data_IF_111137050099
#
_entry.id   IF_111137050099
#
_cell.length_a   1.000
_cell.length_b   1.000
_cell.length_c   1.000
_cell.angle_alpha   90.00
_cell.angle_beta   90.00
_cell.angle_gamma   90.00
#
_symmetry.space_group_name_H-M   'P 1'
#
loop_
_entity.id
_entity.type
_entity.pdbx_description
1 polymer ?
#
# COMPACT_ATOMS: atom_id res chain seq x y z
N UNK A 1 -35.31 -27.41 69.10
CA UNK A 1 -34.23 -28.69 68.92
C UNK A 1 -33.89 -29.11 67.59
N UNK A 2 -32.82 -28.38 66.38
CA UNK A 2 -31.52 -28.99 66.99
C UNK A 2 -31.13 -30.20 67.11
N UNK A 3 -30.61 -30.61 65.85
CA UNK A 3 -29.37 -30.10 64.51
C UNK A 3 -29.14 -31.10 63.71
N UNK A 4 -28.85 -30.23 62.38
CA UNK A 4 -27.90 -30.74 61.01
C UNK A 4 -26.92 -31.50 61.51
N UNK A 5 -25.91 -31.60 60.54
CA UNK A 5 -26.18 -32.27 58.91
C UNK A 5 -25.48 -33.83 58.95
N UNK A 6 -25.42 -34.13 57.85
CA UNK A 6 -24.29 -34.23 56.59
C UNK A 6 -24.81 -34.73 55.27
N UNK A 7 -24.67 -33.86 53.63
CA UNK A 7 -23.37 -34.35 53.08
C UNK A 7 -23.45 -35.52 52.53
N UNK A 8 -23.37 -35.75 51.05
CA UNK A 8 -22.77 -34.95 49.67
C UNK A 8 -23.71 -35.87 48.32
N UNK A 9 -23.10 -34.72 47.54
CA UNK A 9 -22.80 -33.85 46.88
C UNK A 9 -23.79 -33.44 45.55
N UNK A 10 -23.70 -32.20 45.17
CA UNK A 10 -23.89 -31.60 43.76
C UNK A 10 -22.58 -31.27 43.41
N UNK A 11 -22.45 -31.53 42.31
CA UNK A 11 -21.03 -30.99 41.75
C UNK A 11 -21.75 -29.66 40.68
N UNK A 12 -21.89 -28.50 41.30
CA UNK A 12 -21.38 -26.87 40.69
C UNK A 12 -20.11 -26.82 39.26
N UNK A 13 -20.88 -27.01 38.35
CA UNK A 13 -19.78 -26.56 37.42
C UNK A 13 -19.84 -25.31 37.45
N UNK A 14 -19.09 -24.42 37.69
CA UNK A 14 -18.35 -22.74 37.61
C UNK A 14 -18.49 -22.70 36.35
N UNK A 15 -19.13 -21.92 35.44
CA UNK A 15 -18.55 -21.28 34.47
C UNK A 15 -17.49 -20.81 34.50
N UNK A 16 -16.48 -21.59 33.16
CA UNK A 16 -15.01 -21.51 32.63
C UNK A 16 -15.07 -19.80 32.46
N UNK A 17 -15.11 -18.79 32.78
CA UNK A 17 -14.83 -17.54 32.77
C UNK A 17 -13.50 -17.49 31.73
N UNK A 18 -13.17 -17.95 30.79
CA UNK A 18 -12.42 -17.69 30.17
C UNK A 18 -11.94 -16.31 29.42
N UNK A 19 -10.80 -15.77 30.22
CA UNK A 19 -10.11 -14.63 30.35
C UNK A 19 -9.38 -14.82 28.87
N UNK A 20 -10.96 -14.60 27.54
CA UNK A 20 -10.29 -13.57 26.76
C UNK A 20 -9.76 -12.41 26.82
N UNK A 21 -8.53 -11.97 27.68
CA UNK A 21 -8.19 -10.30 27.30
C UNK A 21 -8.15 -10.39 26.18
N UNK A 22 -8.61 -8.58 26.28
CA UNK A 22 -9.63 -8.15 25.06
C UNK A 22 -7.90 -7.98 23.94
N UNK A 23 -7.92 -9.14 22.71
CA UNK A 23 -6.70 -8.68 21.80
C UNK A 23 -6.85 -8.20 21.28
N UNK A 24 -6.05 -6.35 21.05
CA UNK A 24 -6.33 -5.03 20.40
C UNK A 24 -5.52 -5.50 18.81
N UNK A 25 -5.84 -5.20 18.30
CA UNK A 25 -4.80 -5.37 16.56
C UNK A 25 -4.42 -4.31 16.38
N UNK A 26 -3.70 -3.62 15.39
CA UNK A 26 -2.85 -2.40 15.34
C UNK A 26 -2.67 -2.53 13.64
N UNK A 27 -2.44 -1.80 12.91
CA UNK A 27 -1.64 -1.49 11.54
C UNK A 27 -0.12 -1.62 11.83
N UNK A 28 0.54 -2.16 11.64
CA UNK A 28 2.28 -2.45 11.92
C UNK A 28 3.09 -2.02 10.28
N UNK A 29 3.96 -1.15 9.76
CA UNK A 29 4.37 -0.83 8.56
C UNK A 29 5.94 -1.77 8.85
N UNK A 30 6.17 -1.92 10.13
CA UNK A 30 7.79 -2.57 10.67
C UNK A 30 8.61 -1.46 11.16
N UNK A 31 8.13 -0.09 10.76
CA UNK A 31 8.72 0.79 10.67
C UNK A 31 7.83 2.11 10.84
N UNK A 32 8.24 3.32 12.21
CA UNK A 32 7.15 4.08 12.67
C UNK A 32 6.73 5.32 11.37
N UNK A 33 5.49 5.82 11.89
CA UNK A 33 4.74 7.39 10.97
C UNK A 33 5.12 8.43 12.21
N UNK A 34 5.79 9.46 11.17
CA UNK A 34 5.97 9.85 9.99
C UNK A 34 7.21 8.91 9.61
N UNK A 35 7.40 8.64 8.55
CA UNK A 35 8.97 7.68 7.54
C UNK A 35 10.15 8.69 7.83
N UNK A 36 10.88 8.09 7.95
CA UNK A 36 12.64 8.56 9.12
C UNK A 36 13.28 7.45 7.84
N UNK A 37 12.91 6.50 7.59
CA UNK A 37 14.05 5.67 6.38
C UNK A 37 12.77 5.20 5.41
N UNK A 38 13.11 4.52 4.24
CA UNK A 38 13.15 3.66 3.06
C UNK A 38 12.60 2.45 3.53
N UNK A 39 11.28 2.05 3.61
CA UNK A 39 10.87 1.05 4.21
C UNK A 39 11.67 -0.60 3.66
N UNK A 40 11.55 -1.90 4.60
CA UNK A 40 12.63 -2.80 4.00
C UNK A 40 12.21 -3.39 3.06
N UNK A 41 10.77 -3.03 2.32
CA UNK A 41 9.99 -4.35 0.97
C UNK A 41 10.94 -3.82 -0.11
N UNK A 42 10.49 -1.92 0.31
CA UNK A 42 11.00 -1.44 -0.80
C UNK A 42 12.71 -0.95 -1.52
N UNK A 43 13.63 -1.11 -0.13
CA UNK A 43 15.26 -1.62 -0.06
C UNK A 43 15.19 -2.80 -1.21
N UNK A 44 14.57 -4.12 -0.44
CA UNK A 44 14.66 -5.29 -0.71
C UNK A 44 14.21 -5.22 -2.70
N UNK A 45 13.34 -4.05 -2.83
CA UNK A 45 12.72 -4.17 -4.43
C UNK A 45 13.32 -3.36 -5.78
N UNK A 46 14.27 -2.29 -4.76
CA UNK A 46 15.26 -1.84 -5.09
C UNK A 46 16.44 -2.48 -5.40
N UNK A 47 17.19 -2.95 -4.62
CA UNK A 47 18.17 -4.46 -4.92
C UNK A 47 17.93 -5.09 -5.78
N UNK A 48 16.42 -5.78 -5.84
CA UNK A 48 16.16 -6.52 -6.81
C UNK A 48 16.14 -5.95 -8.18
N UNK A 49 15.63 -4.46 -8.41
CA UNK A 49 15.69 -4.09 -10.05
C UNK A 49 17.66 -3.56 -10.37
N UNK A 50 18.48 -3.72 -9.14
CA UNK A 50 19.74 -3.78 -9.22
C UNK A 50 20.08 -5.12 -10.21
N UNK A 51 19.77 -6.34 -9.03
CA UNK A 51 20.43 -7.21 -9.76
C UNK A 51 19.28 -7.40 -10.75
N UNK A 52 18.14 -7.09 -11.15
CA UNK A 52 17.39 -7.68 -12.21
C UNK A 52 18.53 -6.84 -14.30
N UNK A 53 18.34 -5.58 -14.05
CA UNK A 53 19.84 -4.84 -14.95
C UNK A 53 20.92 -4.69 -14.85
N UNK A 54 21.40 -5.39 -14.14
CA UNK A 54 22.98 -5.32 -13.84
C UNK A 54 23.68 -5.22 -15.41
N UNK A 55 23.18 -5.94 -15.97
CA UNK A 55 23.73 -6.38 -17.32
C UNK A 55 23.14 -5.83 -18.46
N UNK A 56 22.43 -4.98 -18.37
CA UNK A 56 21.60 -3.95 -20.01
C UNK A 56 20.60 -3.07 -18.91
N UNK A 57 19.73 -2.34 -20.17
CA UNK A 57 19.48 -1.11 -19.64
C UNK A 57 19.57 -0.38 -18.64
N UNK A 58 21.04 -0.30 -18.17
CA UNK A 58 21.20 1.39 -17.36
C UNK A 58 20.51 2.36 -17.17
N UNK A 59 20.10 3.24 -18.22
CA UNK A 59 18.99 3.84 -18.63
C UNK A 59 17.56 3.87 -17.32
N UNK A 60 16.85 2.07 -17.34
CA UNK A 60 16.34 1.36 -16.55
C UNK A 60 16.43 1.52 -15.37
N UNK A 61 18.16 1.46 -14.61
CA UNK A 61 18.11 1.31 -13.37
C UNK A 61 18.26 2.77 -13.11
N UNK A 62 18.81 3.62 -13.70
CA UNK A 62 19.29 5.02 -13.07
C UNK A 62 17.53 5.49 -13.54
N UNK A 63 16.47 5.20 -13.72
CA UNK A 63 15.29 5.88 -13.14
C UNK A 63 14.55 4.80 -12.27
N UNK A 64 15.17 3.92 -11.21
CA UNK A 64 15.12 3.46 -10.19
C UNK A 64 15.36 3.69 -8.98
N UNK A 65 16.87 4.46 -9.11
CA UNK A 65 18.03 5.03 -8.40
C UNK A 65 17.69 6.32 -8.03
N UNK A 66 17.30 7.04 -9.09
CA UNK A 66 16.46 8.66 -9.32
C UNK A 66 15.05 8.46 -8.47
N UNK A 67 13.90 7.47 -8.23
CA UNK A 67 13.14 7.32 -7.79
C UNK A 67 13.73 6.89 -6.50
N UNK A 68 14.32 6.22 -6.17
CA UNK A 68 15.03 6.19 -4.52
C UNK A 68 15.38 7.63 -4.09
N UNK A 69 16.02 7.97 -4.47
CA UNK A 69 17.07 9.22 -4.39
C UNK A 69 15.61 10.77 -3.99
N UNK A 70 14.89 10.70 -4.56
CA UNK A 70 13.52 11.17 -4.84
C UNK A 70 12.36 10.79 -3.30
N UNK A 71 12.51 9.52 -3.50
CA UNK A 71 12.06 9.05 -1.98
C UNK A 71 12.69 9.56 -0.92
N UNK A 72 13.95 9.53 -0.24
CA UNK A 72 15.26 9.72 0.14
C UNK A 72 14.97 11.23 0.86
N UNK A 73 14.87 12.02 -0.43
CA UNK A 73 14.30 13.52 0.12
C UNK A 73 13.52 14.07 0.54
N UNK A 74 12.18 12.76 0.30
CA UNK A 74 10.61 13.32 0.38
C UNK A 74 10.43 12.74 1.60
N UNK A 75 11.36 11.62 2.73
CA UNK A 75 10.92 11.06 3.91
C UNK A 75 10.79 12.55 4.84
N UNK A 76 9.58 11.79 5.83
CA UNK A 76 8.86 13.18 6.53
C UNK A 76 7.86 14.20 6.29
N UNK A 77 7.80 14.24 4.42
CA UNK A 77 6.58 15.08 3.78
C UNK A 77 5.25 14.03 4.05
N UNK A 78 4.50 15.03 4.79
CA UNK A 78 3.20 13.91 5.00
C UNK A 78 2.51 12.81 3.82
N UNK A 79 2.80 13.73 2.50
CA UNK A 79 2.22 13.19 1.32
C UNK A 79 2.85 12.23 0.73
N UNK A 80 3.99 12.15 0.78
CA UNK A 80 5.24 10.60 1.11
C UNK A 80 4.83 10.15 1.86
N UNK A 81 4.52 10.20 3.46
CA UNK A 81 3.74 9.00 4.31
C UNK A 81 2.50 8.34 3.94
N UNK A 82 1.51 8.90 3.79
CA UNK A 82 0.67 8.62 2.76
C UNK A 82 1.07 7.46 1.42
N UNK A 83 1.80 8.10 0.37
CA UNK A 83 2.46 7.37 -0.60
C UNK A 83 3.16 5.82 0.21
N UNK A 84 3.87 6.01 0.99
CA UNK A 84 4.50 4.78 2.28
C UNK A 84 3.24 3.83 2.47
N UNK A 85 2.32 4.18 2.87
CA UNK A 85 1.22 3.66 4.00
C UNK A 85 0.44 2.75 2.78
N UNK A 86 0.45 3.71 1.42
CA UNK A 86 -0.67 3.00 0.22
C UNK A 86 -0.08 1.86 -0.27
N UNK A 87 1.73 2.18 -0.45
CA UNK A 87 2.12 1.21 -0.96
C UNK A 87 2.13 0.00 -0.39
N UNK A 88 3.00 -0.11 1.21
CA UNK A 88 2.93 -0.97 2.13
C UNK A 88 1.17 -1.44 2.51
N UNK A 89 0.79 -1.26 2.59
CA UNK A 89 -0.68 -2.17 2.44
C UNK A 89 -1.50 -2.75 1.26
N UNK A 90 -1.40 -1.90 -0.08
CA UNK A 90 -1.08 -2.59 -0.83
C UNK A 90 -0.54 -3.94 -1.53
N UNK A 91 0.78 -4.04 -1.13
CA UNK A 91 1.87 -4.93 -1.49
C UNK A 91 1.54 -5.52 -0.11
N UNK A 92 1.43 -5.63 0.65
CA UNK A 92 1.17 -6.61 2.09
C UNK A 92 0.04 -7.67 1.70
N UNK A 93 -0.29 -7.48 0.66
CA UNK A 93 -1.66 -8.10 0.16
C UNK A 93 -0.71 -9.46 0.15
N UNK A 94 -1.28 -10.90 0.17
CA UNK A 94 -0.92 -12.08 -0.13
C UNK A 94 -0.61 -12.58 -1.91
N UNK A 95 -1.81 -11.62 -2.45
CA UNK A 95 -2.01 -11.65 -4.22
C UNK A 95 -1.74 -10.54 -4.70
N UNK A 96 -1.27 -10.07 -5.92
CA UNK A 96 -1.57 -8.77 -6.52
C UNK A 96 -2.68 -8.28 -6.46
N UNK A 97 -3.09 -7.32 -5.81
CA UNK A 97 -4.89 -6.65 -6.03
C UNK A 97 -4.67 -6.29 -7.64
N UNK A 98 -5.66 -7.10 -8.46
CA UNK A 98 -6.00 -6.34 -10.07
C UNK A 98 -7.16 -5.92 -10.09
N UNK A 99 -7.24 -4.85 -10.97
CA UNK A 99 -8.53 -4.11 -10.99
C UNK A 99 -8.86 -4.53 -12.69
N UNK A 100 -9.79 -5.74 -12.67
CA UNK A 100 -9.91 -6.26 -14.09
C UNK A 100 -10.49 -4.99 -15.04
N UNK A 101 -10.76 -5.78 -16.56
CA UNK A 101 -11.07 -4.48 -17.46
C UNK A 101 -13.02 -4.41 -16.98
N UNK A 102 -13.50 -3.05 -17.16
CA UNK A 102 -14.89 -3.28 -16.70
C UNK A 102 -15.47 -3.33 -15.17
N UNK A 103 -14.59 -3.57 -13.99
CA UNK A 103 -14.81 -3.82 -12.91
C UNK A 103 -14.08 -2.22 -11.58
N UNK A 104 -14.55 -2.18 -10.90
CA UNK A 104 -14.40 -1.12 -9.77
C UNK A 104 -13.42 -1.63 -8.75
N UNK A 105 -14.10 -2.91 -8.76
CA UNK A 105 -13.61 -3.60 -7.28
C UNK A 105 -11.95 -4.22 -7.61
N UNK A 106 -11.34 -4.35 -6.73
CA UNK A 106 -10.06 -5.66 -6.42
C UNK A 106 -10.31 -6.64 -6.73
N UNK A 107 -9.64 -7.48 -7.53
CA UNK A 107 -9.71 -9.10 -7.45
C UNK A 107 -8.19 -9.58 -7.54
N UNK A 108 -8.46 -10.57 -6.30
CA UNK A 108 -7.45 -11.35 -6.64
C UNK A 108 -6.56 -11.89 -7.80
N UNK A 109 -4.90 -11.44 -7.96
CA UNK A 109 -4.39 -11.62 -8.82
C UNK A 109 -3.62 -12.93 -8.54
N UNK A 110 -2.91 -13.48 -9.80
CA UNK A 110 -1.42 -14.75 -9.32
C UNK A 110 -0.31 -13.91 -8.18
N UNK A 111 -0.21 -14.58 -7.01
CA UNK A 111 1.12 -14.50 -6.72
C UNK A 111 2.56 -14.09 -7.65
N UNK A 112 3.46 -12.53 -7.19
CA UNK A 112 4.42 -12.42 -7.91
C UNK A 112 5.07 -11.66 -6.71
N UNK A 113 6.65 -11.63 -6.73
CA UNK A 113 7.18 -10.68 -6.41
C UNK A 113 6.65 -9.64 -5.71
N UNK A 114 6.15 -9.42 -4.48
CA UNK A 114 5.87 -8.12 -3.99
C UNK A 114 6.62 -6.93 -3.64
N UNK A 115 8.28 -7.22 -3.53
CA UNK A 115 9.08 -6.07 -3.06
C UNK A 115 8.92 -5.31 -4.93
N UNK A 116 9.49 -6.06 -5.96
CA UNK A 116 9.00 -5.50 -7.53
C UNK A 116 7.95 -4.33 -7.38
N UNK A 117 6.48 -5.03 -6.95
CA UNK A 117 5.12 -4.09 -7.27
C UNK A 117 5.32 -2.93 -6.17
N UNK A 118 5.86 -3.28 -5.32
CA UNK A 118 6.21 -1.99 -4.41
C UNK A 118 6.87 -1.12 -5.25
N UNK A 119 7.89 -0.89 -5.18
CA UNK A 119 9.08 -0.12 -5.73
C UNK A 119 8.70 0.31 -7.40
N UNK A 120 7.98 -0.58 -8.15
CA UNK A 120 6.85 -0.37 -9.01
C UNK A 120 5.45 0.88 -8.93
N UNK A 121 5.01 0.30 -7.62
CA UNK A 121 4.00 1.36 -7.48
C UNK A 121 4.49 2.49 -6.69
N UNK A 122 5.25 2.79 -6.13
CA UNK A 122 6.26 3.88 -5.54
C UNK A 122 7.15 4.69 -6.64
N UNK A 123 7.52 4.13 -7.37
CA UNK A 123 8.07 5.10 -8.45
C UNK A 123 6.69 5.78 -9.49
N UNK A 124 5.83 5.29 -9.55
CA UNK A 124 5.16 5.73 -10.31
C UNK A 124 3.88 6.53 -9.51
N UNK A 125 3.54 6.63 -7.95
CA UNK A 125 2.89 7.24 -7.60
C UNK A 125 4.00 8.77 -6.65
N UNK A 126 5.36 8.90 -6.86
CA UNK A 126 6.33 10.16 -7.09
C UNK A 126 6.46 10.59 -8.34
N UNK A 127 5.97 9.94 -9.18
CA UNK A 127 5.73 11.07 -10.76
C UNK A 127 4.89 11.89 -10.62
N UNK A 128 3.70 11.31 -9.84
CA UNK A 128 2.41 12.58 -9.78
C UNK A 128 2.65 13.20 -8.63
N UNK A 129 3.39 13.14 -7.70
CA UNK A 129 3.92 14.36 -6.32
C UNK A 129 4.60 14.82 -6.91
N UNK A 130 5.96 14.25 -7.45
CA UNK A 130 7.16 15.36 -7.35
C UNK A 130 7.70 15.35 -8.88
N UNK A 131 6.36 15.25 -10.23
CA UNK A 131 6.77 15.48 -11.12
C UNK A 131 7.98 16.10 -11.87
N UNK A 132 8.53 17.62 -10.65
CA UNK A 132 9.55 18.30 -11.50
C UNK A 132 11.03 17.36 -11.83
N UNK A 133 10.86 16.21 -10.40
CA UNK A 133 12.07 15.18 -10.58
C UNK A 133 12.14 14.43 -11.88
N UNK A 134 11.19 13.99 -12.56
CA UNK A 134 11.05 13.14 -13.08
C UNK A 134 11.15 13.92 -15.00
N UNK A 135 11.66 12.71 -15.52
CA UNK A 135 11.90 13.06 -17.18
C UNK A 135 10.65 12.64 -17.61
N UNK A 136 9.57 13.28 -17.89
CA UNK A 136 8.47 13.18 -19.06
C UNK A 136 8.69 13.32 -20.11
N UNK A 137 9.05 15.07 -20.52
CA UNK A 137 9.39 14.91 -22.42
C UNK A 137 10.40 15.31 -22.29
N UNK A 138 11.19 15.65 -22.04
CA UNK A 138 12.83 15.81 -22.10
C UNK A 138 13.65 14.65 -21.75
N UNK A 139 14.38 14.13 -22.81
CA UNK A 139 15.65 12.62 -22.95
C UNK A 139 17.11 13.32 -22.70
N UNK A 140 17.38 13.55 -21.23
CA UNK A 140 18.80 13.92 -21.24
C UNK A 140 20.13 13.23 -21.65
N UNK A 141 19.16 11.78 -22.31
CA UNK A 141 19.98 10.66 -22.21
C UNK A 141 20.76 9.79 -21.49
N UNK A 142 20.21 10.36 -20.11
CA UNK A 142 20.92 9.19 -18.94
C UNK A 142 19.51 8.76 -18.43
N UNK A 143 18.68 8.98 -18.16
CA UNK A 143 17.60 8.44 -17.45
C UNK A 143 16.29 8.61 -18.02
N UNK A 144 15.99 7.14 -18.24
CA UNK A 144 14.68 6.63 -19.44
C UNK A 144 13.60 7.67 -18.64
N UNK A 145 12.71 8.41 -19.90
CA UNK A 145 11.88 8.72 -20.32
C UNK A 145 10.04 8.34 -19.38
N UNK A 146 9.22 8.99 -18.28
CA UNK A 146 7.77 8.19 -18.45
C UNK A 146 7.43 7.29 -19.20
N UNK A 147 7.29 7.97 -20.33
CA UNK A 147 6.84 7.19 -21.28
C UNK A 147 7.41 5.64 -21.52
N UNK A 148 8.96 5.89 -21.86
CA UNK A 148 9.50 4.52 -22.16
C UNK A 148 9.07 4.02 -20.68
N UNK A 149 9.81 4.27 -19.59
CA UNK A 149 9.77 3.79 -18.16
C UNK A 149 7.84 3.24 -18.13
N UNK A 150 6.82 3.66 -18.25
CA UNK A 150 5.55 3.04 -18.69
C UNK A 150 5.80 1.87 -19.61
N UNK A 151 6.21 1.26 -20.36
CA UNK A 151 6.29 0.74 -21.58
C UNK A 151 7.28 -0.98 -20.76
N UNK A 152 8.07 0.01 -19.92
CA UNK A 152 8.75 -1.40 -19.30
C UNK A 152 8.34 -1.85 -17.96
N UNK A 153 7.04 -1.19 -17.23
CA UNK A 153 6.62 -1.67 -16.41
C UNK A 153 5.11 -2.22 -16.59
N UNK A 154 4.89 -2.10 -18.12
CA UNK A 154 2.99 -2.15 -17.94
C UNK A 154 3.10 -3.73 -17.71
N UNK A 155 3.40 -4.78 -18.16
CA UNK A 155 3.30 -6.33 -17.52
C UNK A 155 3.41 -6.71 -15.63
N UNK A 156 4.14 -5.53 -14.94
CA UNK A 156 3.91 -5.46 -13.92
C UNK A 156 2.84 -6.04 -12.98
N UNK A 157 2.08 -5.23 -13.64
CA UNK A 157 0.20 -5.14 -13.22
C UNK A 157 -0.21 -4.24 -12.36
N UNK A 158 0.59 -2.78 -12.18
CA UNK A 158 0.28 -1.63 -11.89
C UNK A 158 -0.45 -0.76 -13.49
N UNK A 159 -1.68 -0.41 -13.29
CA UNK A 159 -2.55 0.08 -14.04
C UNK A 159 -2.61 1.70 -13.40
N UNK A 160 -3.06 2.63 -14.95
CA UNK A 160 -3.64 3.98 -13.85
C UNK A 160 -5.06 3.85 -13.52
N UNK A 161 -5.45 2.64 -13.73
CA UNK A 161 -6.70 2.42 -13.14
C UNK A 161 -6.48 2.66 -11.51
N UNK A 162 -5.42 1.49 -10.89
CA UNK A 162 -4.96 1.50 -10.11
C UNK A 162 -4.80 2.06 -9.35
N UNK A 163 -3.82 3.31 -9.78
CA UNK A 163 -3.84 4.58 -9.40
C UNK A 163 -4.96 5.18 -8.77
N UNK A 164 -6.02 5.49 -10.00
CA UNK A 164 -6.99 5.96 -9.57
C UNK A 164 -8.06 5.70 -8.74
N UNK A 165 -7.89 4.07 -8.34
CA UNK A 165 -8.96 3.52 -7.50
C UNK A 165 -8.36 3.28 -6.25
N UNK A 166 -6.70 3.41 -5.91
CA UNK A 166 -6.55 3.72 -4.76
C UNK A 166 -6.43 5.41 -4.15
N UNK A 167 -7.42 6.05 -5.22
CA UNK A 167 -7.46 7.60 -4.91
C UNK A 167 -6.14 8.57 -4.88
N UNK A 168 -5.05 7.96 -5.81
CA UNK A 168 -3.77 8.86 -5.54
C UNK A 168 -3.59 9.93 -6.58
N UNK A 169 -4.55 9.48 -8.18
CA UNK A 169 -4.94 10.35 -8.52
C UNK A 169 -6.23 10.47 -9.47
N UNK A 170 -6.68 12.13 -10.25
CA UNK A 170 -7.97 12.11 -10.51
C UNK A 170 -7.75 12.31 -11.97
N UNK A 171 -8.85 12.07 -13.12
CA UNK A 171 -9.08 12.07 -14.46
C UNK A 171 -9.61 13.23 -14.32
N UNK A 172 -8.47 13.90 -14.84
CA UNK A 172 -8.73 15.06 -15.88
C UNK A 172 -9.71 15.27 -16.48
N UNK A 173 -10.63 16.29 -16.57
CA UNK A 173 -12.03 16.80 -17.05
C UNK A 173 -12.03 17.30 -18.58
N UNK A 174 -10.62 17.41 -19.09
CA UNK A 174 -10.50 18.29 -20.72
C UNK A 174 -10.11 16.93 -21.44
N UNK A 175 -10.15 15.65 -20.78
CA UNK A 175 -9.62 14.61 -21.79
C UNK A 175 -11.01 13.67 -22.00
N UNK A 176 -11.13 13.11 -23.14
CA UNK A 176 -12.64 12.36 -23.30
C UNK A 176 -11.72 10.82 -22.47
N UNK A 177 -13.02 10.26 -21.96
CA UNK A 177 -13.18 9.15 -21.12
C UNK A 177 -12.36 8.17 -22.11
N UNK A 178 -11.24 7.85 -21.40
CA UNK A 178 -10.45 6.21 -21.46
C UNK A 178 -10.70 5.75 -20.16
N UNK A 179 -10.89 4.02 -20.72
CA UNK A 179 -10.99 3.38 -19.46
C UNK A 179 -10.25 2.81 -18.84
N UNK A 180 -9.21 2.32 -19.30
CA UNK A 180 -7.30 3.18 -19.02
C UNK A 180 -6.92 4.56 -19.10
N UNK A 181 -6.97 5.06 -18.73
CA UNK A 181 -6.25 6.53 -18.79
C UNK A 181 -4.66 6.39 -19.03
N UNK A 182 -4.25 7.28 -20.06
CA UNK A 182 -2.76 7.54 -20.23
C UNK A 182 -2.56 8.16 -18.71
N UNK A 183 -1.06 8.65 -18.63
CA UNK A 183 -0.83 9.27 -17.74
C UNK A 183 -0.80 10.71 -17.42
N UNK A 184 -0.95 11.68 -18.67
CA UNK A 184 -1.54 12.83 -19.31
C UNK A 184 -2.82 13.11 -19.04
N UNK A 185 -3.86 12.05 -19.06
CA UNK A 185 -5.24 12.44 -19.11
C UNK A 185 -5.09 12.47 -17.38
N UNK A 186 -4.68 12.09 -16.40
CA UNK A 186 -4.35 12.21 -14.43
C UNK A 186 -3.50 13.11 -14.72
N UNK A 187 -4.23 13.80 -13.11
CA UNK A 187 -3.75 15.21 -11.98
C UNK A 187 -3.61 14.40 -10.53
N UNK A 188 -2.26 14.67 -10.14
CA UNK A 188 -2.49 14.15 -8.75
C UNK A 188 -3.87 14.55 -7.79
N UNK A 189 -4.64 13.90 -7.30
CA UNK A 189 -5.70 14.35 -6.07
C UNK A 189 -4.95 15.46 -5.25
N UNK A 190 -5.82 16.62 -5.49
CA UNK A 190 -5.40 17.65 -4.73
C UNK A 190 -4.75 17.88 -3.36
N UNK A 191 -3.80 18.11 -2.96
CA UNK A 191 -3.33 18.00 -1.59
C UNK A 191 -3.83 17.78 -0.18
N UNK A 192 -4.98 18.33 -0.22
CA UNK A 192 -5.59 18.95 0.78
C UNK A 192 -6.68 17.49 1.19
N UNK A 193 -7.29 17.14 -0.28
CA UNK A 193 -7.71 15.56 0.49
C UNK A 193 -6.74 14.64 -0.16
N UNK A 194 -5.77 14.45 -0.15
CA UNK A 194 -4.57 13.59 0.44
C UNK A 194 -4.56 13.56 1.78
N UNK A 195 -4.07 15.23 2.17
CA UNK A 195 -3.91 15.85 3.89
C UNK A 195 -4.86 14.95 4.68
N UNK A 196 -6.30 14.67 4.02
CA UNK A 196 -7.30 14.27 4.86
C UNK A 196 -7.23 13.10 4.50
N UNK A 197 -7.31 12.63 3.53
CA UNK A 197 -6.96 10.52 3.60
C UNK A 197 -6.11 10.08 4.27
N UNK A 198 -4.76 10.90 4.62
CA UNK A 198 -3.59 10.50 5.42
C UNK A 198 -4.09 10.48 6.86
N UNK A 199 -4.62 11.53 7.31
CA UNK A 199 -5.31 11.94 8.94
C UNK A 199 -6.15 10.65 8.87
N UNK A 200 -7.18 10.49 7.98
CA UNK A 200 -8.23 9.33 8.58
C UNK A 200 -7.33 8.04 8.88
N UNK A 201 -6.48 7.58 7.67
CA UNK A 201 -5.38 6.35 8.00
C UNK A 201 -5.08 6.38 9.01
N UNK A 202 -4.41 7.42 9.43
CA UNK A 202 -3.92 7.47 10.70
C UNK A 202 -4.62 7.70 11.91
N UNK A 203 -5.72 7.68 11.77
CA UNK A 203 -6.97 7.47 13.17
C UNK A 203 -7.16 5.59 12.87
N UNK A 204 -7.22 5.52 12.27
CA UNK A 204 -8.16 3.88 11.72
C UNK A 204 -6.03 3.27 12.40
N UNK A 205 -4.96 2.88 12.27
CA UNK A 205 -4.14 2.28 13.13
C UNK A 205 -4.46 1.22 13.89
N UNK A 206 -5.16 1.59 14.82
CA UNK A 206 -6.05 0.70 15.75
C UNK A 206 -7.38 0.04 15.17
N UNK A 207 -7.42 -0.37 13.68
CA UNK A 207 -8.94 -0.72 13.36
C UNK A 207 -8.20 -1.44 12.11
N UNK A 208 -7.65 -2.46 11.83
CA UNK A 208 -6.73 -2.56 10.88
C UNK A 208 -8.23 -3.06 9.41
N UNK A 209 -9.23 -4.13 10.31
CA UNK A 209 -10.63 -3.43 9.20
C UNK A 209 -10.82 -2.50 8.51
N UNK A 210 -11.19 -1.54 8.99
CA UNK A 210 -11.45 -0.01 8.73
C UNK A 210 -10.40 0.68 7.49
N UNK A 211 -8.46 0.62 8.45
CA UNK A 211 -7.98 0.93 7.50
C UNK A 211 -7.42 0.08 6.17
N UNK A 212 -7.62 -1.17 6.35
CA UNK A 212 -7.71 -1.52 5.06
C UNK A 212 -8.85 -1.83 4.17
N UNK A 213 -10.27 -1.43 4.27
CA UNK A 213 -11.45 -1.13 3.95
C UNK A 213 -11.15 0.47 2.76
N UNK A 214 -10.56 1.24 3.30
CA UNK A 214 -10.43 2.87 3.04
C UNK A 214 -9.18 2.73 2.23
N UNK A 215 -8.27 2.02 2.52
CA UNK A 215 -7.14 1.61 0.92
C UNK A 215 -7.35 1.12 -0.02
N UNK A 216 -8.40 0.26 0.25
CA UNK A 216 -8.83 -1.07 -1.16
C UNK A 216 -10.24 0.04 -1.42
N UNK A 217 -10.52 0.58 -0.85
CA UNK A 217 -12.20 0.76 -1.03
C UNK A 217 -13.07 0.29 -1.81
N UNK A 218 -13.13 -0.50 -0.64
CA UNK A 218 -14.22 -1.74 -0.71
C UNK A 218 -14.61 -2.38 0.60
N UNK A 219 -15.75 -2.86 0.82
CA UNK A 219 -16.32 -3.47 2.59
C UNK A 219 -16.28 -5.35 2.22
N UNK A 220 -15.31 -5.71 1.48
CA UNK A 220 -15.00 -7.50 1.21
C UNK A 220 -13.64 -7.40 1.83
N UNK A 221 -14.39 -7.92 3.01
CA UNK A 221 -13.10 -8.53 4.45
C UNK A 221 -11.85 -9.14 4.40
N UNK A 222 -11.99 -10.12 2.99
CA UNK A 222 -10.99 -10.81 2.27
C UNK A 222 -9.58 -10.29 2.36
N UNK A 223 -9.87 -8.60 2.10
CA UNK A 223 -8.65 -7.88 1.72
C UNK A 223 -7.72 -7.55 3.14
N UNK A 224 -8.64 -7.74 4.17
CA UNK A 224 -8.11 -7.93 5.34
C UNK A 224 -7.10 -9.35 5.74
N UNK A 225 -7.98 -10.11 5.69
CA UNK A 225 -7.11 -12.00 5.57
C UNK A 225 -5.79 -11.91 4.54
N UNK A 226 -5.83 -10.91 3.49
CA UNK A 226 -4.70 -11.09 2.64
C UNK A 226 -3.70 -10.26 3.14
N UNK A 227 -4.06 -8.88 3.91
CA UNK A 227 -3.00 -7.72 4.44
C UNK A 227 -2.74 -8.24 5.66
N UNK A 228 -2.71 -9.73 6.21
CA UNK A 228 -2.29 -9.92 7.61
C UNK A 228 -0.44 -9.95 8.14
N UNK A 229 -0.25 -9.82 6.73
CA UNK A 229 1.62 -9.61 7.53
C UNK A 229 2.30 -8.10 8.24
N UNK A 230 0.74 -6.77 8.10
CA UNK A 230 0.83 -5.58 8.35
C UNK A 230 -0.17 -5.51 9.41
N UNK A 231 -0.54 -6.53 10.45
CA UNK A 231 -1.49 -6.78 11.17
C UNK A 231 -1.07 -7.20 12.28
N UNK A 232 -0.60 -6.39 13.54
CA UNK A 232 -0.02 -7.21 14.77
C UNK A 232 -0.77 -7.20 15.92
N UNK A 233 -0.83 -8.23 16.47
CA UNK A 233 -1.91 -8.30 17.30
C UNK A 233 -1.14 -8.42 18.87
N UNK A 234 -1.89 -7.65 19.76
CA UNK A 234 -1.56 -7.39 21.04
C UNK A 234 -2.14 -8.05 22.09
N UNK A 235 -1.48 -8.76 22.85
CA UNK A 235 -2.49 -9.14 24.45
C UNK A 235 -2.21 -8.04 25.45
N UNK A 236 -3.19 -7.56 25.39
CA UNK A 236 -3.59 -7.07 27.11
C UNK A 236 -2.71 -7.76 28.19
#
# INVERSE_FOLDING_TARGET
>A
MSLRPENTAEAEVGPDTSETGMRTSSIDFGCPVPFTEIPRIIEEGLDFTRQLYASGNQKLLAHYEHARDCLEQALKDPLCDLLLMIVLTFTSSTHIPKLPQNKNNFEPGPEKNSQLLAVTLMTRMLWFLYPQCFPWDRDDGMILRIPEMMKRMEHRGISNRILCKLGWVVRNPTYKYRENPWNCELDLRPDKELLELRTKLLSLMNDPPAFISLVFNTQDDAWVERCLKIITTHTA
#
